data_IF_755505951328
#
_entry.id   IF_755505951328
#
_cell.length_a   1.000
_cell.length_b   1.000
_cell.length_c   1.000
_cell.angle_alpha   90.00
_cell.angle_beta   90.00
_cell.angle_gamma   90.00
#
_symmetry.space_group_name_H-M   'P 1'
#
loop_
_entity.id
_entity.type
_entity.pdbx_description
1 polymer ?
#
# COMPACT_ATOMS: atom_id res chain seq x y z
N UNK A 1 0.51 28.55 10.70
CA UNK A 1 2.10 28.46 10.59
C UNK A 1 1.93 29.14 9.16
N UNK A 2 1.48 30.30 8.62
CA UNK A 2 1.61 30.92 7.30
C UNK A 2 2.66 32.33 7.69
N UNK A 3 3.13 32.03 9.00
CA UNK A 3 4.20 33.57 9.35
C UNK A 3 5.70 33.17 9.55
N UNK A 4 5.52 31.92 9.52
CA UNK A 4 7.49 31.32 9.85
C UNK A 4 8.04 31.62 8.58
N UNK A 5 9.26 32.18 8.25
CA UNK A 5 10.18 32.38 7.40
C UNK A 5 10.39 31.53 6.46
N UNK A 6 10.34 31.22 5.36
CA UNK A 6 10.70 30.42 4.48
C UNK A 6 11.69 28.87 4.79
N UNK A 7 12.36 29.54 5.40
CA UNK A 7 13.20 28.20 5.97
C UNK A 7 13.49 27.67 7.06
N UNK A 8 12.98 27.86 8.04
CA UNK A 8 11.55 27.74 9.42
C UNK A 8 10.94 26.95 8.85
N UNK A 9 9.47 26.35 7.71
CA UNK A 9 8.73 25.92 7.76
C UNK A 9 9.19 24.26 7.42
N UNK A 10 8.11 23.79 7.92
CA UNK A 10 8.13 22.46 7.47
C UNK A 10 8.12 21.87 6.28
N UNK A 11 8.71 21.04 5.99
CA UNK A 11 9.24 20.25 4.87
C UNK A 11 8.54 18.72 4.62
N UNK A 12 8.08 18.64 3.35
CA UNK A 12 6.92 17.39 3.07
C UNK A 12 8.09 16.88 2.41
N UNK A 13 7.51 15.32 2.31
CA UNK A 13 8.11 14.52 0.89
C UNK A 13 6.79 13.32 0.86
N UNK A 14 6.37 13.16 -0.09
CA UNK A 14 5.16 12.49 -0.91
C UNK A 14 5.42 10.58 -1.09
N UNK A 15 5.09 9.94 -0.43
CA UNK A 15 5.27 8.40 -0.99
C UNK A 15 4.60 7.72 -1.92
N UNK A 16 4.38 7.21 -2.96
CA UNK A 16 3.80 6.98 -3.89
C UNK A 16 3.10 5.64 -3.31
N UNK A 17 2.30 4.82 -2.69
CA UNK A 17 1.94 3.56 -2.70
C UNK A 17 0.94 2.99 -3.17
N UNK A 18 1.02 2.18 -3.48
CA UNK A 18 0.46 1.04 -4.51
C UNK A 18 -0.37 -0.26 -3.06
N UNK A 19 -1.87 -0.27 -3.07
CA UNK A 19 -2.31 -1.05 -1.97
C UNK A 19 -3.05 -2.22 -3.00
N UNK A 20 -2.70 -3.54 -2.44
CA UNK A 20 -3.60 -4.52 -3.45
C UNK A 20 -4.03 -5.67 -2.06
N UNK A 21 -5.59 -5.92 -2.14
CA UNK A 21 -5.51 -7.27 -1.41
C UNK A 21 -7.13 -7.89 -2.88
N UNK A 22 -7.89 -9.04 -2.04
CA UNK A 22 -8.49 -9.45 -2.76
C UNK A 22 -9.95 -8.32 -3.66
N UNK A 23 -10.01 -8.80 -4.73
CA UNK A 23 -11.15 -8.31 -5.20
C UNK A 23 -12.18 -7.75 -4.55
N UNK A 24 -12.70 -8.81 -3.89
CA UNK A 24 -14.16 -8.55 -3.27
C UNK A 24 -13.93 -7.81 -2.22
N UNK A 25 -12.61 -7.66 -1.41
CA UNK A 25 -12.42 -6.87 -0.31
C UNK A 25 -12.45 -4.90 -0.63
N UNK A 26 -12.73 -4.37 0.22
CA UNK A 26 -12.80 -3.02 0.21
C UNK A 26 -12.21 -2.03 1.33
N UNK A 27 -11.04 -1.34 0.84
CA UNK A 27 -10.61 -0.65 2.04
C UNK A 27 -10.74 1.04 2.01
N UNK A 28 -11.15 1.63 3.02
CA UNK A 28 -11.59 2.76 3.50
C UNK A 28 -10.58 3.32 3.06
N UNK A 29 -10.17 4.70 2.82
CA UNK A 29 -9.57 5.64 3.23
C UNK A 29 -9.05 5.77 4.90
N UNK A 30 -9.74 6.21 5.53
CA UNK A 30 -9.80 6.27 7.45
C UNK A 30 -9.65 4.93 7.68
N UNK A 31 -9.68 3.68 7.41
CA UNK A 31 -9.40 2.61 7.79
C UNK A 31 -8.00 2.46 7.74
N UNK A 32 -7.53 2.66 6.55
CA UNK A 32 -6.00 2.43 6.12
C UNK A 32 -4.93 3.65 6.44
N UNK A 33 -5.62 4.97 6.93
CA UNK A 33 -4.78 5.97 7.64
C UNK A 33 -4.78 5.80 9.32
N UNK A 34 -6.03 5.01 9.33
CA UNK A 34 -5.95 4.18 11.03
C UNK A 34 -4.72 3.17 11.41
N UNK A 35 -4.72 2.30 10.46
CA UNK A 35 -3.79 1.24 10.29
C UNK A 35 -2.29 1.45 10.38
N UNK A 36 -2.19 2.53 9.06
CA UNK A 36 -1.27 3.37 9.45
C UNK A 36 -0.53 4.51 10.61
N UNK A 37 -1.38 4.97 11.29
CA UNK A 37 -0.94 5.45 12.41
C UNK A 37 -0.63 4.34 13.48
N UNK A 38 -1.12 2.89 13.82
CA UNK A 38 -1.05 2.02 14.39
C UNK A 38 -0.21 1.66 14.03
N UNK A 39 0.62 1.29 12.94
CA UNK A 39 1.74 0.79 12.54
C UNK A 39 3.19 1.77 12.63
N UNK A 40 2.80 2.93 12.80
CA UNK A 40 3.66 3.63 12.77
C UNK A 40 3.87 4.39 14.46
N UNK A 41 2.54 3.83 15.41
CA UNK A 41 3.08 4.28 16.71
C UNK A 41 3.73 2.66 17.34
N UNK A 42 3.36 1.80 16.65
CA UNK A 42 3.84 0.26 17.07
C UNK A 42 5.07 0.37 17.18
N UNK A 43 5.85 0.80 15.73
CA UNK A 43 7.09 0.69 15.83
C UNK A 43 7.93 1.58 15.83
N UNK A 44 7.74 2.90 15.78
CA UNK A 44 8.52 4.01 16.04
C UNK A 44 8.00 5.04 17.33
N UNK A 45 7.44 4.31 18.41
CA UNK A 45 6.32 4.76 19.37
C UNK A 45 6.03 6.21 19.29
N UNK A 46 5.83 6.98 20.13
CA UNK A 46 4.87 8.29 19.74
C UNK A 46 5.48 9.28 19.53
N UNK A 47 6.90 9.64 20.08
CA UNK A 47 7.84 10.68 19.58
C UNK A 47 8.13 10.43 17.98
N UNK A 48 8.58 9.16 17.59
CA UNK A 48 8.91 9.14 16.36
C UNK A 48 7.57 9.31 15.32
N UNK A 49 7.01 8.73 15.37
CA UNK A 49 5.43 8.64 14.66
C UNK A 49 5.39 10.28 14.94
N UNK A 50 5.25 10.94 15.45
CA UNK A 50 5.00 12.44 15.74
C UNK A 50 5.92 13.34 14.91
N UNK A 51 7.11 12.59 14.78
CA UNK A 51 8.31 13.37 13.73
C UNK A 51 7.73 13.19 12.33
N UNK A 52 7.58 11.79 12.27
CA UNK A 52 7.48 11.52 10.36
C UNK A 52 5.75 12.17 10.31
N UNK A 53 4.94 12.22 11.21
CA UNK A 53 3.61 13.18 10.74
C UNK A 53 3.06 12.66 9.85
N UNK A 54 2.68 11.29 9.61
CA UNK A 54 2.12 10.70 8.33
C UNK A 54 0.38 10.98 8.03
N UNK A 55 -0.09 11.23 6.63
CA UNK A 55 -0.81 11.29 6.68
C UNK A 55 -1.21 11.05 5.00
N UNK A 56 -2.37 10.07 5.06
CA UNK A 56 -2.60 9.88 3.99
C UNK A 56 -3.50 11.43 2.53
N UNK A 57 -2.72 11.36 2.02
CA UNK A 57 -3.40 13.10 1.22
C UNK A 57 -3.87 12.81 0.02
N UNK A 58 -4.07 11.59 -0.70
CA UNK A 58 -4.77 11.01 -1.60
C UNK A 58 -5.47 9.48 -1.78
N UNK A 59 -6.25 9.42 -2.25
CA UNK A 59 -6.37 7.66 -1.85
C UNK A 59 -7.32 7.51 -3.00
N UNK A 60 -7.15 6.67 -3.69
CA UNK A 60 -8.20 5.66 -4.47
C UNK A 60 -7.98 4.64 -4.53
N UNK A 61 -9.16 3.60 -4.58
CA UNK A 61 -9.32 2.25 -4.22
C UNK A 61 -10.46 1.68 -5.11
N UNK A 62 -10.38 0.60 -6.33
CA UNK A 62 -11.45 -0.36 -6.31
C UNK A 62 -10.78 -1.29 -6.78
N UNK A 63 -11.74 -2.53 -6.91
CA UNK A 63 -11.47 -4.08 -7.55
C UNK A 63 -10.39 -4.43 -7.14
N UNK A 64 -10.30 -4.13 -6.07
CA UNK A 64 -9.17 -4.74 -4.92
C UNK A 64 -7.58 -4.07 -4.78
N UNK A 65 -7.66 -2.96 -5.58
CA UNK A 65 -6.54 -2.38 -5.77
C UNK A 65 -6.53 -0.64 -5.34
N UNK A 66 -5.61 -0.48 -4.93
CA UNK A 66 -5.78 1.17 -4.03
C UNK A 66 -4.30 1.95 -4.59
N UNK A 67 -4.65 3.09 -4.83
CA UNK A 67 -3.39 4.14 -5.02
C UNK A 67 -3.28 5.35 -4.01
N UNK A 68 -2.35 5.39 -2.96
CA UNK A 68 -2.32 6.37 -2.14
C UNK A 68 -1.10 7.65 -1.97
N UNK A 69 -1.32 8.41 -1.71
CA UNK A 69 -0.13 9.09 -2.01
C UNK A 69 0.31 9.76 0.36
N UNK A 70 1.08 9.36 0.41
CA UNK A 70 1.31 9.48 1.83
C UNK A 70 2.34 10.69 2.19
N UNK A 71 1.89 11.42 3.17
CA UNK A 71 2.89 12.62 2.92
C UNK A 71 3.60 12.42 4.88
N UNK A 72 4.83 12.56 4.64
CA UNK A 72 5.71 12.83 5.53
C UNK A 72 6.65 13.86 5.71
N UNK A 73 7.26 14.01 7.03
CA UNK A 73 8.10 14.80 7.10
C UNK A 73 9.48 14.65 6.08
N UNK A 74 9.99 15.75 5.88
CA UNK A 74 11.40 15.28 5.24
C UNK A 74 12.52 15.14 6.16
N UNK A 75 13.17 13.79 5.51
CA UNK A 75 13.96 13.37 6.33
C UNK A 75 13.70 12.51 7.05
N UNK A 76 12.06 12.10 7.66
CA UNK A 76 11.58 10.77 7.85
C UNK A 76 11.07 9.88 7.22
N UNK A 77 11.04 9.95 5.60
CA UNK A 77 11.23 8.76 4.74
C UNK A 77 11.44 7.44 5.02
N UNK A 78 12.77 6.96 5.60
CA UNK A 78 12.65 5.56 5.83
C UNK A 78 11.61 5.28 7.14
N UNK A 79 12.21 6.25 7.93
CA UNK A 79 10.75 5.19 8.94
C UNK A 79 9.49 5.25 8.49
N UNK A 80 9.16 5.92 7.26
CA UNK A 80 7.92 5.55 6.85
C UNK A 80 7.53 5.28 6.10
N UNK A 81 8.87 4.18 5.09
CA UNK A 81 8.85 3.34 4.44
C UNK A 81 8.22 1.81 5.73
N UNK A 82 9.21 2.35 6.69
CA UNK A 82 9.31 0.97 7.47
C UNK A 82 7.76 0.82 8.23
N UNK A 83 7.00 1.66 8.74
CA UNK A 83 5.48 1.67 9.00
C UNK A 83 4.50 1.35 8.07
N UNK A 84 4.95 1.72 6.32
CA UNK A 84 3.90 0.84 5.77
C UNK A 84 4.54 -0.21 5.28
N UNK A 85 5.74 -0.95 5.76
CA UNK A 85 6.20 -2.56 5.46
C UNK A 85 5.23 -3.37 6.28
N UNK A 86 5.57 -3.00 7.97
CA UNK A 86 4.72 -3.32 8.76
C UNK A 86 2.72 -3.45 8.89
N UNK A 87 2.38 -3.06 7.74
CA UNK A 87 1.13 -3.11 7.14
C UNK A 87 0.78 -4.15 6.55
N UNK A 88 -0.14 -5.30 7.00
CA UNK A 88 -0.34 -6.56 6.55
C UNK A 88 -1.86 -6.77 6.76
N UNK A 89 -2.47 -6.14 7.29
CA UNK A 89 -4.07 -5.94 7.11
C UNK A 89 -4.95 -4.82 7.44
N UNK A 90 -5.89 -4.60 6.86
CA UNK A 90 -7.09 -3.02 7.26
C UNK A 90 -8.18 -3.54 7.32
N UNK A 91 -8.97 -3.79 8.38
CA UNK A 91 -9.60 -3.81 9.19
C UNK A 91 -10.01 -5.46 8.56
N UNK A 92 -9.32 -6.44 9.18
CA UNK A 92 -9.42 -7.68 9.14
C UNK A 92 -9.43 -8.12 7.44
N UNK A 93 -8.66 -7.56 6.54
CA UNK A 93 -8.61 -7.56 5.36
C UNK A 93 -7.02 -7.72 4.67
N UNK A 94 -6.58 -8.86 4.25
CA UNK A 94 -5.02 -8.62 4.40
C UNK A 94 -4.60 -8.51 2.97
N UNK A 95 -3.61 -7.04 3.39
CA UNK A 95 -2.67 -5.94 2.18
C UNK A 95 -1.72 -6.45 1.86
N UNK A 96 -1.26 -5.76 0.13
CA UNK A 96 0.09 -6.02 0.09
C UNK A 96 0.36 -3.81 0.24
N UNK A 97 1.29 -3.99 0.53
CA UNK A 97 1.82 -2.56 0.29
C UNK A 97 2.76 -2.35 -0.19
N UNK A 98 3.10 -1.62 -1.33
CA UNK A 98 4.39 -0.94 -1.84
C UNK A 98 4.73 0.35 -1.83
N UNK A 99 5.63 0.83 -1.75
CA UNK A 99 6.25 2.53 -2.18
C UNK A 99 6.94 2.52 -3.09
N UNK A 100 6.28 3.02 -4.46
CA UNK A 100 6.19 3.07 -5.88
C UNK A 100 7.38 4.20 -5.75
N UNK A 101 7.58 5.19 -5.12
CA UNK A 101 8.40 6.02 -4.90
C UNK A 101 7.98 7.53 -4.30
N UNK A 102 9.16 8.48 -3.86
CA UNK A 102 8.85 9.74 -3.17
C UNK A 102 9.42 11.12 -3.99
N UNK A 103 8.64 11.78 -3.57
CA UNK A 103 8.71 12.67 -4.48
C UNK A 103 8.16 14.20 -3.51
N UNK A 104 9.14 15.00 -4.14
CA UNK A 104 8.86 16.51 -3.17
C UNK A 104 7.53 17.38 -3.88
N UNK A 105 6.48 16.91 -4.43
CA UNK A 105 5.34 17.32 -4.69
C UNK A 105 4.29 16.34 -4.38
N UNK A 106 3.47 16.26 -4.72
CA UNK A 106 2.17 15.40 -4.59
C UNK A 106 1.79 14.86 -6.20
N UNK A 107 1.63 16.06 -7.15
CA UNK A 107 2.00 16.20 -8.32
C UNK A 107 2.71 15.16 -9.14
N UNK A 108 4.20 15.47 -9.12
CA UNK A 108 5.40 14.78 -9.28
C UNK A 108 5.61 12.94 -8.65
N UNK A 109 4.40 12.72 -7.47
CA UNK A 109 4.61 11.48 -6.91
C UNK A 109 3.37 10.66 -8.07
N UNK A 110 1.91 11.34 -8.00
CA UNK A 110 1.62 11.11 -8.94
C UNK A 110 1.71 10.83 -10.67
N UNK A 111 2.33 11.44 -11.18
CA UNK A 111 2.79 11.76 -12.11
C UNK A 111 3.88 10.33 -12.52
N UNK A 112 4.93 10.53 -11.86
CA UNK A 112 6.36 9.44 -12.10
C UNK A 112 5.84 8.00 -11.26
N UNK A 113 5.01 7.73 -10.55
CA UNK A 113 4.76 6.36 -10.14
C UNK A 113 3.60 5.98 -10.14
N UNK A 114 2.18 6.61 -9.49
CA UNK A 114 0.64 6.30 -9.86
C UNK A 114 0.22 5.78 -11.19
N UNK A 115 0.93 6.53 -12.39
CA UNK A 115 -0.27 6.70 -13.25
C UNK A 115 -0.02 5.13 -14.53
N UNK A 116 0.66 4.21 -14.25
CA UNK A 116 0.72 3.05 -14.43
C UNK A 116 -1.08 2.22 -13.95
N UNK A 117 -1.72 3.02 -14.65
CA UNK A 117 -3.48 2.16 -14.96
C UNK A 117 -3.25 1.26 -15.84
N UNK A 118 -3.64 0.11 -15.12
CA UNK A 118 -4.13 -0.86 -16.11
C UNK A 118 -3.19 -2.34 -15.91
N UNK A 119 -3.68 -3.10 -15.20
CA UNK A 119 -3.27 -4.64 -15.30
C UNK A 119 -4.81 -5.36 -14.77
N UNK A 120 -5.90 -5.51 -15.35
CA UNK A 120 -7.22 -5.84 -14.85
C UNK A 120 -6.77 -7.19 -14.37
N UNK A 121 -7.16 -7.44 -12.79
CA UNK A 121 -6.77 -8.52 -12.23
C UNK A 121 -8.28 -9.41 -12.74
N UNK A 122 -7.61 -10.68 -12.89
CA UNK A 122 -8.02 -11.48 -13.63
C UNK A 122 -8.13 -12.94 -12.11
N UNK A 123 -9.52 -13.03 -11.96
CA UNK A 123 -9.67 -14.01 -10.92
C UNK A 123 -9.57 -16.15 -12.03
N UNK A 124 -8.86 -16.40 -11.98
CA UNK A 124 -9.04 -18.05 -12.12
C UNK A 124 -8.65 -19.05 -11.07
N UNK A 125 -9.37 -20.27 -11.59
CA UNK A 125 -9.15 -21.64 -10.45
C UNK A 125 -8.00 -21.75 -11.05
N UNK A 126 -7.17 -22.50 -10.16
CA UNK A 126 -5.85 -23.14 -10.29
C UNK A 126 -5.67 -24.19 -9.39
N UNK A 127 -4.84 -25.45 -9.93
CA UNK A 127 -4.85 -26.46 -8.67
C UNK A 127 -3.28 -25.95 -8.05
N UNK A 128 -3.77 -25.56 -7.29
CA UNK A 128 -2.48 -25.26 -6.24
C UNK A 128 -2.10 -26.47 -4.95
N UNK A 129 -1.17 -27.12 -4.94
CA UNK A 129 -1.29 -27.88 -3.60
C UNK A 129 -1.95 -29.19 -3.82
N UNK A 130 -2.40 -29.73 -5.11
CA UNK A 130 -3.35 -30.99 -5.57
C UNK A 130 -4.48 -30.35 -4.78
N UNK A 131 -4.77 -28.95 -4.95
CA UNK A 131 -5.95 -28.50 -4.40
C UNK A 131 -6.56 -27.81 -5.34
N UNK A 132 -7.81 -27.40 -5.81
CA UNK A 132 -7.93 -26.76 -6.43
C UNK A 132 -8.49 -25.11 -5.64
N UNK A 133 -7.94 -24.27 -6.29
CA UNK A 133 -8.22 -22.81 -5.74
C UNK A 133 -8.20 -21.68 -6.54
N UNK A 134 -8.95 -21.01 -5.75
CA UNK A 134 -8.74 -19.00 -6.58
C UNK A 134 -8.00 -18.25 -6.95
N UNK A 135 -7.09 -17.95 -7.87
CA UNK A 135 -6.00 -17.52 -7.77
C UNK A 135 -6.45 -16.02 -8.54
N UNK A 136 -6.00 -14.83 -8.46
CA UNK A 136 -6.08 -13.40 -8.81
C UNK A 136 -4.60 -13.57 -9.36
N UNK A 137 -4.80 -13.53 -10.54
CA UNK A 137 -3.47 -13.18 -12.07
C UNK A 137 -2.91 -11.25 -11.97
N UNK A 138 -1.93 -11.19 -11.82
CA UNK A 138 -1.67 -9.28 -11.89
C UNK A 138 0.14 -9.97 -12.24
N UNK A 139 -0.01 -9.56 -13.74
CA UNK A 139 0.82 -9.49 -14.59
C UNK A 139 1.41 -11.25 -14.75
N UNK A 140 2.71 -11.79 -14.25
CA UNK A 140 3.25 -12.60 -13.97
C UNK A 140 3.06 -13.39 -13.13
N UNK A 141 2.65 -12.55 -11.63
CA UNK A 141 2.21 -12.97 -10.48
C UNK A 141 0.91 -13.43 -10.18
N UNK A 142 0.80 -14.73 -9.48
CA UNK A 142 -0.87 -14.81 -9.13
C UNK A 142 -0.66 -14.91 -7.47
N UNK A 143 -1.86 -14.71 -6.79
CA UNK A 143 -2.22 -14.70 -5.74
C UNK A 143 -2.92 -15.38 -5.09
N UNK A 144 -2.83 -16.51 -5.03
CA UNK A 144 -3.39 -18.05 -4.60
C UNK A 144 -4.26 -17.53 -2.91
N UNK A 145 -5.55 -17.86 -2.94
CA UNK A 145 -6.21 -17.77 -2.01
C UNK A 145 -6.33 -18.95 -0.49
N UNK A 146 -5.71 -19.07 0.37
CA UNK A 146 -5.66 -19.91 0.86
C UNK A 146 -6.34 -19.39 2.13
N UNK A 147 -7.08 -19.95 2.43
CA UNK A 147 -8.64 -19.50 3.54
C UNK A 147 -8.68 -17.87 3.51
N UNK A 148 -7.99 -17.47 4.44
CA UNK A 148 -7.95 -16.27 5.25
C UNK A 148 -7.00 -15.07 4.68
N UNK A 149 -5.76 -16.05 4.12
CA UNK A 149 -4.43 -15.72 3.68
C UNK A 149 -4.61 -15.47 1.98
N UNK A 150 -3.53 -14.98 1.24
CA UNK A 150 -3.29 -15.42 -0.16
C UNK A 150 -1.62 -15.81 -0.16
N UNK A 151 -1.60 -16.71 -1.04
CA UNK A 151 0.40 -16.50 -0.95
C UNK A 151 0.46 -16.45 -2.66
N UNK A 152 1.36 -15.25 -2.76
CA UNK A 152 2.15 -15.08 -4.27
C UNK A 152 2.70 -16.25 -4.82
N UNK A 153 2.36 -16.60 -6.01
CA UNK A 153 3.02 -17.85 -6.84
C UNK A 153 3.29 -17.33 -8.15
N UNK A 154 3.48 -17.91 -8.97
CA UNK A 154 4.64 -17.89 -10.46
C UNK A 154 3.38 -18.64 -11.08
N UNK A 155 3.80 -18.77 -13.13
CA UNK A 155 3.14 -19.75 -13.30
C UNK A 155 3.89 -21.38 -13.19
N UNK A 156 4.75 -21.48 -12.65
CA UNK A 156 4.81 -22.43 -11.96
C UNK A 156 5.06 -22.91 -11.27
N UNK A 157 4.37 -22.65 -10.06
CA UNK A 157 3.87 -22.98 -8.60
C UNK A 157 2.10 -23.73 -9.16
N UNK A 158 1.30 -23.68 -9.86
CA UNK A 158 0.49 -23.77 -10.06
C UNK A 158 -0.07 -24.54 -11.81
N UNK A 159 -1.14 -25.35 -11.47
CA UNK A 159 -1.70 -25.96 -13.34
C UNK A 159 -3.15 -24.78 -13.37
N UNK A 160 -3.69 -24.25 -14.47
CA UNK A 160 -4.69 -24.22 -14.58
C UNK A 160 -5.92 -25.19 -14.43
N UNK A 161 -6.85 -25.05 -13.97
CA UNK A 161 -7.71 -25.88 -13.62
C UNK A 161 -8.69 -26.16 -14.99
#
# INVERSE_FOLDING_TARGET
>A
MKHLPKHLRPRWRYLAVELETWPDERIGRRSFQRELWYAGQNLLGDPGSADADLSVVRYAFADGRGEAIVKVRRGETDPARAALACLDEVDGAPVGVWVRGISGTIRAAEENYLRRRGQDSEERNVVFGNEERVAVRRDSVGDVRLDEAFVGATDLDYDLA
#
